data_IF_877057558154
#
_entry.id   IF_877057558154
#
_cell.length_a   1.000
_cell.length_b   1.000
_cell.length_c   1.000
_cell.angle_alpha   90.00
_cell.angle_beta   90.00
_cell.angle_gamma   90.00
#
_symmetry.space_group_name_H-M   'P 1'
#
loop_
_entity.id
_entity.type
_entity.pdbx_description
1 polymer ?
#
# COMPACT_ATOMS: atom_id res chain seq x y z
N UNK A 1 4.52 -9.94 -6.46
CA UNK A 1 3.43 -10.60 -6.50
C UNK A 1 2.99 -11.48 -6.25
N UNK A 2 3.46 -13.11 -6.59
CA UNK A 2 3.29 -14.21 -5.72
C UNK A 2 2.82 -14.10 -4.25
N UNK A 3 3.56 -13.50 -3.48
CA UNK A 3 3.26 -13.44 -1.82
C UNK A 3 1.88 -12.83 -1.91
N UNK A 4 1.25 -11.80 -2.50
CA UNK A 4 0.43 -11.17 -2.43
C UNK A 4 -0.60 -12.17 -2.69
N UNK A 5 -1.08 -12.86 -3.48
CA UNK A 5 -2.02 -14.02 -3.85
C UNK A 5 -1.66 -14.93 -2.81
N UNK A 6 -0.46 -15.13 -2.01
CA UNK A 6 -0.46 -16.65 -1.32
C UNK A 6 -1.46 -16.01 0.09
N UNK A 7 -0.81 -14.94 0.19
CA UNK A 7 -1.85 -14.33 1.28
C UNK A 7 -3.18 -13.76 1.38
N UNK A 8 -3.58 -13.88 -0.03
CA UNK A 8 -5.03 -13.69 -0.55
C UNK A 8 -5.68 -14.92 -0.16
N UNK A 9 -4.95 -15.87 -0.59
CA UNK A 9 -5.03 -17.63 -0.65
C UNK A 9 -5.90 -17.86 0.56
N UNK A 10 -4.93 -17.17 1.82
CA UNK A 10 -4.86 -17.67 3.10
C UNK A 10 -6.01 -16.40 3.81
N UNK A 11 -6.80 -16.19 3.12
CA UNK A 11 -8.17 -15.13 3.37
C UNK A 11 -7.20 -13.82 4.49
N UNK A 12 -6.05 -13.49 3.87
CA UNK A 12 -5.92 -12.31 4.32
C UNK A 12 -6.29 -10.91 3.25
N UNK A 13 -6.46 -9.81 4.10
CA UNK A 13 -7.28 -8.67 3.52
C UNK A 13 -5.74 -8.22 2.87
N UNK A 14 -4.74 -7.60 1.54
CA UNK A 14 -4.08 -7.19 1.45
C UNK A 14 -3.79 -6.18 0.77
N UNK A 15 -2.88 -5.56 1.02
CA UNK A 15 -2.70 -3.83 0.62
C UNK A 15 -1.18 -4.00 0.10
N UNK A 16 -0.68 -3.34 -0.79
CA UNK A 16 0.39 -3.38 -1.48
C UNK A 16 0.31 -1.92 -2.22
N UNK A 17 1.52 -1.20 -1.09
CA UNK A 17 1.71 -0.10 -1.19
C UNK A 17 2.91 0.15 -2.59
N UNK A 18 2.04 0.95 -3.08
CA UNK A 18 2.76 0.96 -4.60
C UNK A 18 4.32 1.87 -4.44
N UNK A 19 4.24 2.99 -3.86
CA UNK A 19 5.50 3.95 -3.67
C UNK A 19 6.26 3.09 -2.47
N UNK A 20 6.75 1.98 -2.04
CA UNK A 20 7.58 1.26 -1.01
C UNK A 20 7.27 0.03 -1.53
N UNK A 21 7.36 -0.52 -2.97
CA UNK A 21 7.74 -1.77 -3.90
C UNK A 21 8.47 -1.36 -5.20
N UNK A 22 9.32 -2.21 -5.59
CA UNK A 22 9.56 -1.63 -7.07
C UNK A 22 9.76 -3.36 -7.82
N UNK A 23 10.96 -3.02 -9.29
CA UNK A 23 10.78 -3.65 -10.29
C UNK A 23 12.01 -3.35 -10.96
N UNK A 24 13.01 -4.05 -11.35
CA UNK A 24 14.27 -3.68 -12.58
C UNK A 24 13.70 -2.83 -13.66
N UNK A 25 12.23 -3.41 -14.16
CA UNK A 25 11.64 -2.93 -15.37
C UNK A 25 10.43 -2.18 -14.99
N UNK A 26 10.22 -1.12 -15.65
CA UNK A 26 9.22 -0.45 -15.06
C UNK A 26 7.55 -1.05 -16.20
N UNK A 27 7.60 -1.62 -16.91
CA UNK A 27 6.82 -2.75 -17.99
C UNK A 27 6.38 -3.53 -16.54
N UNK A 28 7.28 -4.66 -15.90
CA UNK A 28 7.20 -5.60 -15.07
C UNK A 28 6.60 -4.95 -13.68
N UNK A 29 7.01 -3.69 -13.38
CA UNK A 29 6.20 -2.72 -12.34
C UNK A 29 5.26 -2.80 -12.51
N UNK A 30 4.70 -2.09 -13.10
CA UNK A 30 3.50 -1.54 -13.79
C UNK A 30 2.30 -2.95 -13.75
N UNK A 31 3.11 -3.85 -14.92
CA UNK A 31 2.05 -5.11 -14.87
C UNK A 31 1.84 -5.93 -13.55
N UNK A 32 2.91 -6.16 -12.41
CA UNK A 32 2.90 -6.63 -11.23
C UNK A 32 1.09 -6.12 -10.58
N UNK A 33 1.57 -4.70 -10.49
CA UNK A 33 0.54 -4.07 -9.75
C UNK A 33 -0.90 -4.16 -10.49
N UNK A 34 -0.78 -4.02 -11.62
CA UNK A 34 -2.30 -4.17 -12.24
C UNK A 34 -2.62 -6.00 -11.89
N UNK A 35 -1.90 -6.42 -12.29
CA UNK A 35 -2.13 -8.34 -11.79
C UNK A 35 -2.74 -8.03 -10.20
N UNK A 36 -1.59 -7.86 -9.51
CA UNK A 36 -2.42 -7.44 -8.11
C UNK A 36 -3.48 -7.04 -7.72
N UNK A 37 -3.56 -6.28 -8.57
CA UNK A 37 -5.30 -5.48 -8.06
C UNK A 37 -6.38 -6.39 -8.88
N UNK A 38 -6.22 -6.73 -9.81
CA UNK A 38 -7.07 -7.62 -10.80
C UNK A 38 -7.28 -9.25 -10.17
N UNK A 39 -6.51 -9.37 -9.51
CA UNK A 39 -6.59 -10.66 -7.90
C UNK A 39 -7.30 -10.02 -6.55
N UNK A 40 -7.51 -8.91 -6.64
CA UNK A 40 -8.42 -8.65 -5.32
C UNK A 40 -6.97 -7.87 -4.57
N UNK A 41 -5.72 -7.65 -4.47
CA UNK A 41 -4.84 -6.84 -3.85
C UNK A 41 -5.32 -5.39 -3.77
N UNK A 42 -5.65 -4.64 -3.03
CA UNK A 42 -5.88 -3.35 -2.56
C UNK A 42 -4.46 -2.50 -3.16
N UNK A 43 -4.05 -2.03 -4.45
CA UNK A 43 -3.26 -0.80 -4.66
C UNK A 43 -3.45 0.35 -3.89
N UNK A 44 -2.96 0.61 -3.36
CA UNK A 44 -2.64 1.90 -2.46
C UNK A 44 -1.25 2.76 -2.35
N UNK A 45 -0.70 4.05 -1.74
CA UNK A 45 0.04 4.40 -1.03
C UNK A 45 0.47 4.38 0.16
N UNK A 46 1.49 4.88 0.55
CA UNK A 46 2.14 4.88 1.93
C UNK A 46 1.27 5.44 2.90
N UNK A 47 1.21 6.70 2.17
CA UNK A 47 -0.29 7.93 2.85
C UNK A 47 -1.07 7.48 3.05
N UNK A 48 -1.69 7.30 2.20
CA UNK A 48 -3.07 6.41 2.49
C UNK A 48 -2.88 5.69 3.23
N UNK A 49 -2.34 4.42 3.76
CA UNK A 49 -2.19 3.66 4.16
C UNK A 49 -2.13 3.98 5.47
N UNK A 50 -1.39 4.62 6.18
CA UNK A 50 -1.08 6.17 7.08
C UNK A 50 -1.86 6.41 7.62
N UNK A 51 -3.00 6.83 6.85
CA UNK A 51 -4.02 7.74 7.48
C UNK A 51 -5.22 7.09 7.78
N UNK A 52 -5.43 5.93 6.76
CA UNK A 52 -6.43 4.74 6.83
C UNK A 52 -6.12 4.00 7.93
N UNK A 53 -4.81 3.62 8.96
CA UNK A 53 -4.96 3.50 10.26
C UNK A 53 -5.15 3.88 11.41
N UNK A 54 -4.65 5.79 11.18
CA UNK A 54 -5.50 6.50 12.29
C UNK A 54 -6.79 6.46 12.43
N UNK A 55 -7.47 6.25 11.24
CA UNK A 55 -9.20 6.34 11.05
C UNK A 55 -9.92 7.57 11.72
N UNK A 56 -8.93 8.71 12.54
CA UNK A 56 -9.55 9.90 12.78
C UNK A 56 -8.33 10.99 12.40
N UNK A 57 -9.30 12.14 12.16
CA UNK A 57 -8.03 13.48 11.99
C UNK A 57 -8.31 13.85 13.27
N UNK A 58 -7.02 14.77 13.28
CA UNK A 58 -6.68 15.59 14.71
C UNK A 58 -5.79 14.91 15.71
N UNK A 59 -5.40 15.23 16.78
CA UNK A 59 -4.58 15.00 17.92
C UNK A 59 -3.22 14.65 17.79
N UNK A 60 -2.44 14.38 18.51
CA UNK A 60 -1.04 13.82 18.67
C UNK A 60 -0.70 13.14 17.69
N UNK A 61 -1.40 11.82 17.29
CA UNK A 61 -0.82 11.00 16.05
C UNK A 61 -0.86 11.61 15.02
N UNK A 62 -1.91 12.12 14.78
CA UNK A 62 -2.28 12.38 12.97
C UNK A 62 -1.59 13.72 12.85
N UNK A 63 -1.03 14.54 14.31
CA UNK A 63 0.31 15.52 13.87
C UNK A 63 1.69 14.66 13.58
N UNK A 64 1.94 13.80 14.36
CA UNK A 64 2.96 13.12 14.03
C UNK A 64 3.20 12.49 12.85
N UNK A 65 1.63 11.97 12.42
CA UNK A 65 2.06 11.40 11.03
C UNK A 65 1.70 12.08 9.99
N UNK A 66 0.99 13.33 10.27
CA UNK A 66 1.08 14.65 9.09
C UNK A 66 2.61 14.93 8.91
N UNK A 67 3.61 15.01 10.09
CA UNK A 67 4.49 15.36 9.48
C UNK A 67 5.31 14.74 8.74
N UNK A 68 5.49 13.27 9.03
CA UNK A 68 5.97 12.35 8.36
C UNK A 68 5.77 12.22 6.80
N UNK A 69 4.67 12.40 6.68
CA UNK A 69 3.98 12.71 5.17
C UNK A 69 4.78 13.49 4.54
N UNK A 70 4.17 15.00 5.16
CA UNK A 70 4.92 16.28 4.66
C UNK A 70 6.31 16.39 4.24
N UNK A 71 7.28 15.35 4.70
CA UNK A 71 8.13 15.92 4.50
C UNK A 71 9.19 14.63 3.79
N UNK A 72 8.48 14.00 2.88
CA UNK A 72 8.10 13.02 1.13
C UNK A 72 8.96 14.28 0.27
#
# INVERSE_FOLDING_TARGET
YQTALDLLERGYSVFMVQDAVCSRNSLDYKSGLRCAAQAGVTVCTAEMVLFQLLKKAGGAAFKAISALVKAR
#
